data_IF_342739617562
#
_entry.id   IF_342739617562
#
_cell.length_a   1.000
_cell.length_b   1.000
_cell.length_c   1.000
_cell.angle_alpha   90.00
_cell.angle_beta   90.00
_cell.angle_gamma   90.00
#
_symmetry.space_group_name_H-M   'P 1'
#
loop_
_entity.id
_entity.type
_entity.pdbx_description
1 polymer ?
#
# COMPACT_ATOMS: atom_id res chain seq x y z
N UNK A 1 -16.04 -20.80 26.83
CA UNK A 1 -14.22 -21.10 26.45
C UNK A 1 -13.99 -22.10 25.19
N UNK A 2 -13.49 -21.98 24.39
CA UNK A 2 -12.76 -22.74 23.30
C UNK A 2 -12.11 -23.44 23.99
N UNK A 3 -12.25 -24.80 23.31
CA UNK A 3 -11.20 -25.40 24.00
C UNK A 3 -9.61 -25.80 24.26
N UNK A 4 -9.04 -24.85 22.96
CA UNK A 4 -7.83 -24.47 23.07
C UNK A 4 -7.55 -23.57 24.44
N UNK A 5 -8.58 -22.31 24.57
CA UNK A 5 -8.38 -21.66 25.74
C UNK A 5 -7.86 -22.38 27.32
N UNK A 6 -9.17 -23.55 27.25
CA UNK A 6 -9.15 -24.55 28.61
C UNK A 6 -7.99 -25.44 28.87
N UNK A 7 -7.77 -25.94 27.67
CA UNK A 7 -5.99 -26.26 27.80
C UNK A 7 -4.94 -25.81 28.22
N UNK A 8 -4.96 -24.44 27.60
CA UNK A 8 -3.99 -23.15 28.52
C UNK A 8 -4.25 -22.82 29.77
N UNK A 9 -5.08 -22.54 29.88
CA UNK A 9 -5.61 -22.10 31.36
C UNK A 9 -5.34 -23.34 32.25
N UNK A 10 -5.37 -24.61 31.67
CA UNK A 10 -5.26 -25.73 32.52
C UNK A 10 -3.60 -25.95 32.81
N UNK A 11 -2.85 -25.52 31.87
CA UNK A 11 -1.14 -25.77 31.86
C UNK A 11 -0.70 -24.65 32.51
N UNK A 12 -1.52 -23.21 32.28
CA UNK A 12 -0.57 -22.29 33.21
C UNK A 12 -0.99 -22.68 34.95
N UNK A 13 -2.24 -23.11 35.01
CA UNK A 13 -2.81 -23.37 36.68
C UNK A 13 -1.84 -24.57 37.05
N UNK A 14 -1.17 -25.82 36.28
CA UNK A 14 -0.36 -27.16 36.54
C UNK A 14 1.16 -26.46 36.52
N UNK A 15 1.45 -25.07 35.73
CA UNK A 15 2.73 -24.89 36.18
C UNK A 15 2.89 -23.89 37.45
N UNK A 16 1.86 -23.25 38.04
CA UNK A 16 1.71 -22.16 38.62
C UNK A 16 1.71 -23.44 40.14
N UNK A 17 1.37 -24.35 40.11
CA UNK A 17 0.97 -25.69 40.86
C UNK A 17 2.30 -26.21 41.40
N UNK A 18 2.94 -26.67 40.35
CA UNK A 18 4.53 -27.11 40.44
C UNK A 18 5.47 -26.22 40.93
N UNK A 19 5.32 -25.32 40.48
CA UNK A 19 6.49 -23.92 41.00
C UNK A 19 6.09 -23.35 42.17
N UNK A 20 4.67 -23.27 43.20
CA UNK A 20 4.32 -23.66 44.17
C UNK A 20 5.10 -24.25 45.25
N UNK A 21 5.05 -25.79 44.86
CA UNK A 21 5.26 -27.38 45.19
C UNK A 21 7.12 -27.14 45.41
N UNK A 22 7.68 -26.41 44.29
CA UNK A 22 9.01 -26.43 44.20
C UNK A 22 9.44 -25.52 45.53
N UNK A 23 8.71 -24.48 45.56
CA UNK A 23 8.80 -23.13 46.05
C UNK A 23 8.51 -23.37 48.12
N UNK A 24 7.14 -24.37 48.39
CA UNK A 24 7.33 -24.88 49.66
C UNK A 24 8.36 -26.32 50.07
N UNK A 25 8.98 -26.84 49.25
CA UNK A 25 9.65 -28.09 49.43
C UNK A 25 11.20 -27.81 49.57
N UNK A 26 11.73 -26.86 48.82
CA UNK A 26 13.09 -26.74 48.12
C UNK A 26 13.52 -25.32 48.14
N UNK A 27 12.61 -24.28 48.72
CA UNK A 27 12.69 -22.89 48.64
C UNK A 27 12.86 -22.17 47.64
N UNK A 28 12.44 -20.78 47.65
CA UNK A 28 12.58 -20.17 46.53
C UNK A 28 13.90 -20.02 45.02
N UNK A 29 15.04 -20.36 45.95
CA UNK A 29 16.10 -20.13 45.22
C UNK A 29 16.25 -21.07 44.63
N UNK A 30 16.06 -22.52 44.76
CA UNK A 30 16.08 -23.57 43.46
C UNK A 30 15.26 -23.55 42.52
N UNK A 31 13.85 -22.71 42.81
CA UNK A 31 12.93 -22.21 41.71
C UNK A 31 13.54 -21.27 40.39
N UNK A 32 14.17 -20.25 40.89
CA UNK A 32 15.08 -19.17 40.35
C UNK A 32 16.23 -20.29 39.22
N UNK A 33 16.89 -21.26 40.06
CA UNK A 33 17.98 -22.02 39.26
C UNK A 33 17.43 -22.61 38.27
N UNK A 34 16.36 -23.24 38.21
CA UNK A 34 15.27 -23.97 37.61
C UNK A 34 14.77 -23.10 36.27
N UNK A 35 14.14 -22.38 36.54
CA UNK A 35 13.83 -21.27 36.00
C UNK A 35 15.11 -20.87 34.67
N UNK A 36 16.21 -20.03 35.22
CA UNK A 36 17.29 -19.66 34.29
C UNK A 36 18.18 -20.67 33.69
N UNK A 37 18.12 -21.97 34.16
CA UNK A 37 18.88 -22.97 33.67
C UNK A 37 18.19 -23.33 32.81
N UNK A 38 16.66 -23.41 32.70
CA UNK A 38 15.51 -23.72 31.25
C UNK A 38 15.63 -22.45 30.59
N UNK A 39 16.10 -21.40 31.02
CA UNK A 39 15.51 -20.39 29.82
C UNK A 39 17.42 -20.63 29.31
N UNK A 40 18.25 -20.17 29.76
CA UNK A 40 19.82 -20.72 29.09
C UNK A 40 20.24 -21.88 28.34
N UNK A 41 19.39 -22.68 28.94
CA UNK A 41 19.62 -24.05 28.06
C UNK A 41 18.78 -24.15 26.89
N UNK A 42 17.76 -23.63 26.42
CA UNK A 42 17.03 -23.09 25.82
C UNK A 42 18.05 -22.11 24.49
N UNK A 43 18.55 -20.86 25.01
CA UNK A 43 19.37 -19.94 24.26
C UNK A 43 20.63 -20.83 23.73
N UNK A 44 21.24 -21.95 25.07
CA UNK A 44 22.18 -22.41 24.24
C UNK A 44 21.98 -23.42 22.89
N UNK A 45 20.82 -23.91 22.98
CA UNK A 45 20.45 -25.12 22.16
C UNK A 45 20.18 -24.15 20.71
N UNK A 46 19.55 -22.65 21.04
CA UNK A 46 19.02 -21.56 19.34
C UNK A 46 20.52 -21.43 19.41
N UNK A 47 21.56 -21.15 20.08
CA UNK A 47 23.13 -20.63 19.42
C UNK A 47 23.47 -21.86 19.13
N UNK A 48 23.68 -23.01 19.43
CA UNK A 48 24.46 -24.00 18.85
C UNK A 48 23.80 -24.56 17.52
N UNK A 49 22.44 -24.26 17.02
CA UNK A 49 22.15 -24.73 15.63
C UNK A 49 22.35 -23.39 14.68
N UNK A 50 22.46 -22.33 15.25
CA UNK A 50 22.93 -21.00 14.70
C UNK A 50 24.16 -21.63 14.33
N UNK A 51 24.78 -21.49 15.49
CA UNK A 51 26.11 -21.65 15.13
C UNK A 51 26.84 -22.79 13.93
N UNK A 52 26.06 -24.05 14.03
CA UNK A 52 26.26 -25.02 12.85
C UNK A 52 25.58 -24.73 11.33
N UNK A 53 24.52 -23.86 11.58
CA UNK A 53 24.12 -23.35 10.09
C UNK A 53 25.41 -22.28 9.79
N UNK A 54 25.86 -21.42 10.81
CA UNK A 54 26.73 -20.34 9.95
C UNK A 54 27.70 -20.81 9.49
N UNK A 55 28.51 -21.67 10.20
CA UNK A 55 29.56 -22.77 9.57
C UNK A 55 29.06 -23.22 8.84
N UNK A 56 28.49 -23.79 8.78
CA UNK A 56 27.87 -24.40 6.61
C UNK A 56 27.97 -23.62 5.90
N UNK A 57 27.34 -22.46 6.59
CA UNK A 57 27.39 -21.70 5.37
C UNK A 57 28.55 -20.54 5.31
N UNK A 58 29.70 -20.67 5.95
CA UNK A 58 31.34 -19.99 5.96
C UNK A 58 30.56 -18.62 6.12
N UNK A 59 29.88 -18.33 6.92
CA UNK A 59 29.33 -16.40 7.24
C UNK A 59 30.05 -16.15 8.09
N UNK A 60 30.38 -14.95 7.73
CA UNK A 60 31.12 -13.95 8.75
C UNK A 60 30.54 -14.25 10.23
N UNK A 61 29.31 -14.40 10.18
CA UNK A 61 28.83 -14.04 11.58
C UNK A 61 28.63 -15.54 12.50
N UNK A 62 29.51 -16.86 12.19
CA UNK A 62 29.81 -17.86 13.21
C UNK A 62 30.53 -17.63 14.24
N UNK A 63 31.84 -16.48 14.02
CA UNK A 63 32.35 -16.02 15.65
C UNK A 63 31.44 -15.48 16.50
N UNK A 64 30.25 -14.69 15.88
CA UNK A 64 28.97 -14.03 16.87
C UNK A 64 28.32 -15.25 17.34
N UNK A 65 28.28 -16.10 16.56
CA UNK A 65 27.16 -17.13 17.37
C UNK A 65 28.14 -18.03 18.23
N UNK A 66 29.56 -18.45 17.97
CA UNK A 66 29.84 -19.32 18.91
C UNK A 66 30.75 -18.20 20.09
N UNK A 67 30.62 -16.85 20.34
CA UNK A 67 30.94 -16.37 21.53
C UNK A 67 29.18 -16.53 22.33
N UNK A 68 28.19 -16.61 21.26
CA UNK A 68 26.73 -16.52 21.92
C UNK A 68 26.40 -17.78 22.75
N UNK A 69 27.17 -19.16 22.25
CA UNK A 69 27.23 -20.34 22.50
C UNK A 69 28.14 -20.94 23.81
N UNK A 70 29.25 -19.91 23.73
CA UNK A 70 30.19 -20.26 24.88
C UNK A 70 29.83 -19.44 26.24
N UNK A 71 28.84 -18.37 25.98
CA UNK A 71 28.69 -17.28 27.11
C UNK A 71 27.59 -18.07 28.10
N UNK A 72 26.77 -18.85 26.70
CA UNK A 72 25.41 -19.48 27.22
C UNK A 72 25.50 -21.16 27.65
N UNK A 73 26.48 -21.78 27.83
CA UNK A 73 26.86 -22.50 28.16
C UNK A 73 27.67 -22.46 29.77
N UNK A 74 28.33 -21.23 29.44
CA UNK A 74 29.18 -20.90 30.28
C UNK A 74 27.80 -20.21 31.53
N UNK A 75 26.69 -19.38 31.68
CA UNK A 75 25.76 -19.14 32.40
C UNK A 75 24.66 -20.45 32.62
N UNK A 76 24.67 -21.58 31.36
CA UNK A 76 23.79 -23.24 31.74
C UNK A 76 24.85 -23.59 33.15
N UNK A 77 26.02 -23.62 33.17
CA UNK A 77 26.72 -24.42 33.89
C UNK A 77 27.01 -23.52 35.34
N UNK A 78 26.68 -22.16 34.89
CA UNK A 78 26.95 -21.38 36.68
C UNK A 78 25.50 -21.75 37.34
N UNK A 79 24.41 -21.36 36.35
CA UNK A 79 23.21 -22.17 36.97
C UNK A 79 22.62 -23.42 37.80
N UNK A 80 23.55 -24.24 37.12
CA UNK A 80 23.58 -25.56 37.97
C UNK A 80 24.60 -25.56 39.15
N UNK A 81 25.59 -25.04 38.94
CA UNK A 81 27.05 -25.11 40.60
C UNK A 81 26.35 -23.85 41.29
N UNK A 82 25.88 -22.80 40.79
CA UNK A 82 25.62 -21.55 41.86
C UNK A 82 26.62 -21.35 42.36
N UNK A 83 27.79 -21.43 42.31
CA UNK A 83 28.71 -20.78 43.35
C UNK A 83 28.71 -19.13 42.65
N UNK A 84 28.70 -18.60 41.70
CA UNK A 84 28.80 -17.65 41.50
C UNK A 84 27.90 -16.73 41.15
N UNK A 85 26.25 -16.22 41.47
CA UNK A 85 25.34 -16.01 40.85
C UNK A 85 25.57 -14.45 39.67
N UNK A 86 26.69 -13.96 40.51
CA UNK A 86 26.65 -12.36 39.96
C UNK A 86 26.85 -12.54 38.27
N UNK A 87 27.53 -13.52 37.82
CA UNK A 87 28.48 -13.96 36.49
C UNK A 87 27.04 -14.53 35.40
N UNK A 88 25.89 -14.74 35.97
CA UNK A 88 24.54 -15.14 35.44
C UNK A 88 24.03 -13.75 35.46
N UNK A 89 23.87 -13.09 36.05
CA UNK A 89 23.65 -11.65 35.87
C UNK A 89 23.92 -10.39 35.13
N UNK A 90 25.66 -11.25 34.76
CA UNK A 90 26.45 -10.44 34.09
C UNK A 90 26.04 -10.69 32.56
N UNK A 91 25.86 -11.53 32.02
CA UNK A 91 25.67 -12.35 31.03
C UNK A 91 24.28 -12.16 30.62
N UNK A 92 23.28 -11.76 31.40
CA UNK A 92 22.05 -11.12 31.11
C UNK A 92 21.74 -9.94 30.65
N UNK A 93 22.64 -9.43 31.23
CA UNK A 93 22.99 -7.38 30.75
C UNK A 93 23.34 -7.66 29.71
N UNK A 94 24.79 -8.34 29.70
CA UNK A 94 25.41 -8.33 27.95
C UNK A 94 24.48 -8.91 26.36
N UNK A 95 23.48 -9.44 27.23
CA UNK A 95 22.61 -10.27 25.89
C UNK A 95 21.61 -8.73 25.78
N UNK A 96 20.90 -8.38 26.73
CA UNK A 96 20.27 -7.26 26.61
C UNK A 96 20.98 -5.79 26.03
N UNK A 97 22.47 -6.12 25.86
CA UNK A 97 22.80 -4.54 25.67
C UNK A 97 22.84 -4.98 24.09
N UNK A 98 23.11 -6.65 23.71
CA UNK A 98 23.23 -7.03 22.34
C UNK A 98 22.21 -7.00 22.11
N UNK A 99 21.33 -7.33 22.27
CA UNK A 99 19.39 -7.38 22.34
C UNK A 99 19.17 -5.46 21.42
N UNK A 100 19.67 -4.34 22.27
CA UNK A 100 19.55 -3.14 22.20
C UNK A 100 20.20 -2.83 20.99
N UNK A 101 21.54 -2.56 20.75
CA UNK A 101 22.38 -2.33 20.14
C UNK A 101 21.86 -3.08 18.44
N UNK A 102 21.76 -4.33 18.54
CA UNK A 102 21.01 -5.26 17.55
C UNK A 102 20.06 -4.64 16.78
N UNK A 103 18.86 -4.24 17.93
CA UNK A 103 17.54 -3.76 17.56
C UNK A 103 18.01 -2.03 16.60
N UNK A 104 18.40 -1.61 17.71
CA UNK A 104 19.47 -0.30 17.01
C UNK A 104 19.77 -0.08 15.54
N UNK A 105 21.04 -0.96 15.22
CA UNK A 105 21.40 -1.48 14.00
C UNK A 105 20.32 -1.76 12.79
N UNK A 106 19.42 -2.54 13.30
CA UNK A 106 18.47 -2.76 12.59
C UNK A 106 17.80 -1.89 11.63
N UNK A 107 17.42 -1.18 13.07
CA UNK A 107 16.51 0.24 12.91
C UNK A 107 16.72 1.37 11.87
N UNK A 108 18.20 1.24 11.32
CA UNK A 108 18.80 2.37 9.96
C UNK A 108 19.61 1.71 9.27
N UNK A 109 18.93 0.78 8.63
CA UNK A 109 20.01 -0.32 7.84
C UNK A 109 20.63 0.61 6.36
N UNK A 110 20.12 1.84 5.88
CA UNK A 110 20.41 2.04 4.73
C UNK A 110 21.86 3.32 5.82
N UNK A 111 21.94 3.20 6.71
CA UNK A 111 22.75 4.42 6.98
C UNK A 111 24.35 4.01 7.55
N UNK A 112 25.41 4.30 7.17
CA UNK A 112 26.84 3.62 7.99
C UNK A 112 27.06 4.24 9.31
N UNK A 113 27.41 3.22 10.39
CA UNK A 113 27.22 3.94 11.65
C UNK A 113 28.06 5.29 11.53
N UNK A 114 29.19 5.18 10.83
CA UNK A 114 29.76 6.96 10.70
C UNK A 114 28.41 8.30 10.52
N UNK A 115 27.81 7.65 9.37
CA UNK A 115 26.62 8.57 9.11
C UNK A 115 25.73 8.83 10.13
N UNK A 116 25.28 7.74 11.08
CA UNK A 116 24.33 7.95 12.27
C UNK A 116 24.90 8.93 13.30
N UNK A 117 25.95 9.49 13.36
CA UNK A 117 26.55 10.33 14.42
C UNK A 117 26.69 12.03 13.69
N UNK A 118 26.74 11.86 11.90
CA UNK A 118 26.62 12.62 11.33
C UNK A 118 25.18 13.48 11.02
N UNK A 119 25.01 15.10 11.26
CA UNK A 119 23.99 15.82 11.04
C UNK A 119 23.61 15.60 9.57
N UNK A 120 22.68 16.10 9.34
CA UNK A 120 21.84 16.05 7.74
C UNK A 120 22.78 16.68 6.54
N UNK A 121 22.73 18.42 7.52
CA UNK A 121 23.54 19.04 6.50
C UNK A 121 24.91 19.03 6.28
N UNK A 122 25.62 17.76 7.44
CA UNK A 122 26.75 17.82 7.09
C UNK A 122 26.88 16.70 6.18
N UNK A 123 26.16 15.68 6.01
CA UNK A 123 26.05 14.71 5.54
C UNK A 123 25.71 15.52 3.61
N UNK A 124 24.39 16.26 3.65
CA UNK A 124 24.44 17.16 2.53
C UNK A 124 25.09 17.75 1.90
N UNK A 125 26.25 18.73 2.61
CA UNK A 125 27.72 19.31 2.11
C UNK A 125 28.61 18.07 1.65
N UNK A 126 28.92 16.50 2.05
CA UNK A 126 29.55 15.82 2.08
C UNK A 126 29.39 15.04 0.33
N UNK A 127 27.99 15.07 -0.16
CA UNK A 127 27.01 14.51 -1.35
C UNK A 127 26.81 13.27 -1.08
N UNK A 128 26.62 13.31 0.42
CA UNK A 128 26.17 12.07 0.73
C UNK A 128 24.65 12.28 0.76
N UNK A 129 24.03 12.33 -0.53
CA UNK A 129 22.44 12.92 -0.32
C UNK A 129 21.16 11.93 0.04
N UNK A 130 21.64 10.60 -0.11
CA UNK A 130 20.31 9.82 0.16
C UNK A 130 20.22 9.56 1.66
N UNK A 131 21.47 9.31 2.14
CA UNK A 131 21.71 9.52 4.23
C UNK A 131 20.70 10.97 4.44
N UNK A 132 21.38 11.94 3.94
CA UNK A 132 20.52 13.63 4.58
C UNK A 132 19.87 13.82 4.26
N UNK A 133 18.81 13.00 3.30
CA UNK A 133 17.65 12.39 2.62
C UNK A 133 16.58 11.66 4.07
N UNK A 134 16.98 11.38 4.43
CA UNK A 134 16.74 10.33 5.05
C UNK A 134 16.80 10.77 6.45
N UNK A 135 17.76 11.56 7.08
CA UNK A 135 17.62 12.34 8.38
C UNK A 135 16.45 13.85 8.14
N UNK A 136 16.31 14.44 7.28
CA UNK A 136 15.31 15.23 6.73
C UNK A 136 14.19 14.84 7.22
N UNK A 137 13.83 13.40 6.66
CA UNK A 137 12.59 13.35 6.62
C UNK A 137 12.23 12.45 8.03
N UNK A 138 12.99 11.86 9.01
CA UNK A 138 13.06 11.66 10.12
C UNK A 138 12.66 13.00 11.05
N UNK A 139 12.97 13.94 10.80
CA UNK A 139 12.91 15.36 11.05
C UNK A 139 11.60 16.57 10.50
N UNK A 140 10.85 15.61 9.70
CA UNK A 140 9.63 15.80 8.97
C UNK A 140 10.23 17.46 7.82
N UNK A 141 11.28 17.51 7.92
CA UNK A 141 12.05 18.71 6.82
C UNK A 141 11.83 18.22 5.52
N UNK A 142 10.39 17.66 5.08
CA UNK A 142 10.03 17.27 3.48
C UNK A 142 10.60 17.87 2.32
N UNK A 143 10.23 19.13 2.48
CA UNK A 143 11.45 19.79 1.27
C UNK A 143 12.73 19.56 1.08
N UNK A 144 13.80 19.32 2.06
CA UNK A 144 14.97 19.50 1.89
C UNK A 144 15.46 17.86 1.99
N UNK A 145 14.27 16.97 1.98
CA UNK A 145 14.94 15.74 2.45
C UNK A 145 13.91 15.34 0.04
N UNK A 146 13.28 16.31 -0.23
CA UNK A 146 12.43 16.26 -1.43
C UNK A 146 14.08 16.25 -2.32
N UNK A 147 15.03 17.73 -1.67
CA UNK A 147 15.84 18.16 -2.47
C UNK A 147 17.11 17.22 -2.76
N UNK A 148 17.48 16.60 -1.35
CA UNK A 148 18.68 15.70 -1.76
C UNK A 148 17.97 14.43 -2.33
N UNK A 149 16.77 13.88 -2.31
CA UNK A 149 16.36 12.40 -2.88
C UNK A 149 17.00 12.77 -4.61
N UNK A 150 16.41 14.18 -5.04
CA UNK A 150 16.72 14.59 -6.18
C UNK A 150 17.97 14.46 -6.74
N UNK A 151 18.64 15.16 -6.05
CA UNK A 151 20.41 14.61 -5.90
C UNK A 151 20.97 13.50 -5.73
N UNK A 152 20.04 12.85 -5.19
CA UNK A 152 20.07 11.12 -5.30
C UNK A 152 19.95 10.64 -6.25
N UNK A 153 19.25 11.01 -7.23
CA UNK A 153 18.32 10.16 -8.89
C UNK A 153 17.13 9.62 -7.79
N UNK A 154 16.84 9.51 -6.31
CA UNK A 154 15.42 8.99 -6.16
C UNK A 154 14.42 9.77 -6.29
N UNK A 155 13.89 9.61 -7.53
CA UNK A 155 12.80 10.73 -7.85
C UNK A 155 11.64 10.43 -6.94
N UNK A 156 10.63 9.20 -6.87
CA UNK A 156 10.07 8.47 -6.46
C UNK A 156 9.58 8.71 -4.83
N UNK A 157 11.46 8.62 -4.19
CA UNK A 157 11.17 9.51 -2.61
C UNK A 157 11.06 10.39 -2.91
N UNK A 158 11.53 11.53 -3.43
CA UNK A 158 11.00 12.77 -3.77
C UNK A 158 10.32 13.53 -3.81
N UNK A 159 9.18 12.96 -4.81
CA UNK A 159 8.16 13.12 -5.20
C UNK A 159 7.29 12.91 -3.66
N UNK A 160 7.42 11.65 -3.20
CA UNK A 160 6.52 11.48 -2.09
C UNK A 160 6.63 12.34 -0.97
N UNK A 161 7.98 12.79 -0.64
CA UNK A 161 8.41 13.67 0.43
C UNK A 161 7.77 15.19 0.21
N UNK A 162 7.96 15.65 -1.64
CA UNK A 162 7.16 16.57 -1.56
C UNK A 162 5.39 16.88 -1.61
N UNK A 163 4.88 15.64 -1.74
CA UNK A 163 3.53 15.13 -1.54
C UNK A 163 3.61 15.53 0.42
N UNK A 164 4.21 14.79 0.82
CA UNK A 164 4.10 14.82 2.48
C UNK A 164 4.56 16.75 3.18
N UNK A 165 5.08 17.34 2.38
CA UNK A 165 5.43 19.02 1.81
C UNK A 165 4.06 19.42 2.05
N UNK A 166 2.97 18.84 1.01
CA UNK A 166 2.19 19.27 0.49
C UNK A 166 2.46 20.28 -0.69
N UNK A 167 3.49 20.05 -1.08
CA UNK A 167 4.16 21.00 -2.23
C UNK A 167 3.40 20.08 -3.33
N UNK A 168 2.13 19.27 -3.71
CA UNK A 168 1.61 18.85 -5.06
C UNK A 168 1.94 19.38 -6.37
N UNK A 169 2.16 20.41 -6.43
CA UNK A 169 3.25 20.79 -7.91
C UNK A 169 4.12 20.48 -8.24
N UNK A 170 5.57 20.39 -7.07
CA UNK A 170 6.54 19.74 -7.56
C UNK A 170 6.41 18.03 -7.56
N UNK A 171 5.42 17.90 -6.53
CA UNK A 171 5.36 15.76 -7.08
C UNK A 171 4.83 15.50 -8.00
N UNK A 172 3.33 16.37 -8.33
CA UNK A 172 3.07 16.26 -9.84
C UNK A 172 4.23 16.16 -10.85
N UNK A 173 5.46 17.46 -10.89
CA UNK A 173 6.50 17.63 -11.99
C UNK A 173 7.26 16.40 -11.93
N UNK A 174 7.75 15.50 -11.02
CA UNK A 174 8.49 14.96 -11.02
C UNK A 174 7.36 13.28 -11.21
N UNK A 175 6.33 12.82 -10.94
CA UNK A 175 5.61 12.05 -11.37
C UNK A 175 5.43 11.68 -13.07
N UNK A 176 5.33 13.07 -13.40
CA UNK A 176 5.42 13.82 -14.84
C UNK A 176 6.83 13.15 -15.65
N UNK A 177 7.78 13.55 -14.84
CA UNK A 177 8.93 13.15 -15.66
C UNK A 177 9.60 11.99 -15.42
N UNK A 178 8.81 10.98 -14.15
CA UNK A 178 9.17 9.42 -13.81
C UNK A 178 8.16 8.86 -15.00
N UNK A 179 7.08 9.50 -15.90
CA UNK A 179 5.78 8.65 -16.57
C UNK A 179 6.62 8.31 -17.84
N UNK A 180 7.44 9.90 -18.04
CA UNK A 180 8.31 9.75 -19.15
C UNK A 180 9.13 8.88 -19.21
N UNK A 181 9.84 9.01 -17.91
CA UNK A 181 11.21 7.89 -18.70
C UNK A 181 10.82 6.86 -17.74
N UNK A 182 10.13 5.63 -17.77
CA UNK A 182 9.48 4.69 -17.44
C UNK A 182 8.78 4.41 -17.96
N UNK A 183 8.08 4.87 -18.83
CA UNK A 183 7.04 4.68 -19.76
C UNK A 183 5.82 4.18 -19.29
N UNK A 184 5.39 4.22 -17.75
CA UNK A 184 4.74 3.40 -17.31
C UNK A 184 3.27 4.15 -16.86
N UNK A 185 2.13 3.92 -17.22
CA UNK A 185 0.51 4.81 -17.25
C UNK A 185 0.26 5.01 -15.92
N UNK A 186 0.44 4.12 -14.72
CA UNK A 186 0.65 4.85 -13.28
C UNK A 186 1.01 5.84 -12.84
N UNK A 187 2.08 6.06 -13.55
CA UNK A 187 2.70 7.92 -12.89
C UNK A 187 2.16 8.97 -13.70
N UNK A 188 1.59 8.61 -14.95
CA UNK A 188 0.41 9.99 -15.50
C UNK A 188 -0.87 10.23 -14.60
N UNK A 189 -1.40 8.89 -14.09
CA UNK A 189 -2.41 8.63 -12.83
C UNK A 189 -1.98 9.64 -11.54
N UNK A 190 -0.72 9.36 -11.34
CA UNK A 190 -0.18 10.20 -9.94
C UNK A 190 -0.08 11.55 -10.42
N UNK A 191 0.46 11.67 -11.26
CA UNK A 191 0.74 13.19 -11.74
C UNK A 191 -0.24 13.89 -11.76
N UNK A 192 -1.76 13.63 -12.76
CA UNK A 192 -2.72 13.86 -12.72
C UNK A 192 -3.45 14.52 -11.35
N UNK A 193 -3.54 13.24 -10.70
CA UNK A 193 -4.03 13.39 -9.32
C UNK A 193 -3.70 14.63 -8.80
N UNK A 194 -2.24 14.37 -8.55
CA UNK A 194 -1.24 15.91 -7.60
C UNK A 194 -1.27 17.12 -8.47
N UNK A 195 -1.19 17.27 -9.54
CA UNK A 195 -1.79 18.29 -10.64
C UNK A 195 -3.25 19.19 -10.05
N UNK A 196 -4.20 18.20 -10.39
CA UNK A 196 -5.69 18.31 -9.56
C UNK A 196 -5.40 18.98 -8.46
N UNK A 197 -4.54 18.37 -7.76
CA UNK A 197 -4.36 19.06 -6.00
C UNK A 197 -3.55 20.40 -6.23
N UNK A 198 -2.78 20.79 -6.99
CA UNK A 198 -1.96 22.09 -6.95
C UNK A 198 -2.90 23.20 -7.52
N UNK A 199 -4.29 22.91 -8.43
CA UNK A 199 -4.61 23.55 -9.03
C UNK A 199 -4.17 23.66 -10.18
N UNK A 200 -3.78 23.09 -10.68
CA UNK A 200 -3.30 23.26 -12.31
C UNK A 200 -3.66 22.06 -13.19
N UNK A 201 -5.40 22.86 -13.55
CA UNK A 201 -6.27 21.48 -13.96
C UNK A 201 -5.71 21.25 -15.22
N UNK A 202 -5.44 22.56 -16.27
CA UNK A 202 -4.46 22.14 -17.11
C UNK A 202 -3.63 21.21 -17.72
N UNK A 203 -2.60 20.77 -16.73
CA UNK A 203 -1.80 19.88 -16.36
C UNK A 203 -2.02 18.96 -16.17
N UNK A 204 -3.55 18.99 -15.52
CA UNK A 204 -3.47 17.78 -14.96
C UNK A 204 -4.72 17.16 -15.92
N UNK A 205 -5.30 17.46 -17.15
CA UNK A 205 -5.63 17.04 -18.03
C UNK A 205 -4.83 16.40 -19.22
N UNK A 206 -3.86 17.31 -19.16
CA UNK A 206 -2.45 16.57 -19.89
C UNK A 206 -2.10 15.47 -19.65
N UNK A 207 -2.06 15.29 -18.41
CA UNK A 207 -1.40 13.99 -17.55
C UNK A 207 -2.40 12.87 -17.98
N UNK A 208 -3.69 13.13 -17.71
CA UNK A 208 -4.84 12.18 -17.65
C UNK A 208 -4.99 11.94 -19.44
N UNK A 209 -4.79 12.93 -20.54
CA UNK A 209 -5.06 12.08 -21.64
C UNK A 209 -3.57 11.39 -22.03
N UNK A 210 -2.47 11.60 -21.70
CA UNK A 210 -1.48 10.69 -21.58
C UNK A 210 -2.16 8.62 -20.67
N UNK A 211 -2.81 9.52 -19.59
CA UNK A 211 -3.75 7.73 -18.66
C UNK A 211 -4.18 6.92 -19.85
N UNK A 212 -5.33 7.97 -20.29
CA UNK A 212 -6.35 7.49 -21.28
C UNK A 212 -5.95 6.69 -22.54
N UNK A 213 -4.67 6.58 -23.01
CA UNK A 213 -4.23 6.09 -23.70
C UNK A 213 -3.98 4.94 -23.44
N UNK A 214 -3.46 4.17 -22.43
CA UNK A 214 -3.43 3.18 -22.05
C UNK A 214 -4.83 2.50 -21.35
N UNK A 215 -5.40 3.40 -20.83
CA UNK A 215 -7.21 3.03 -20.13
C UNK A 215 -8.11 3.75 -20.74
N UNK A 216 -8.81 3.57 -22.22
CA UNK A 216 -9.74 4.39 -22.37
C UNK A 216 -10.99 4.49 -22.09
N UNK A 217 -11.31 4.10 -20.71
CA UNK A 217 -12.55 4.34 -20.41
C UNK A 217 -12.40 5.54 -19.08
N UNK A 218 -11.03 6.35 -19.47
CA UNK A 218 -10.90 7.46 -18.75
C UNK A 218 -11.37 8.89 -19.62
N UNK A 219 -11.90 8.38 -20.75
CA UNK A 219 -11.60 9.68 -22.07
C UNK A 219 -12.40 10.56 -21.89
N UNK A 220 -13.75 10.24 -21.10
CA UNK A 220 -14.78 10.52 -20.37
C UNK A 220 -14.64 12.09 -19.48
N UNK A 221 -13.59 11.48 -18.50
CA UNK A 221 -13.02 12.13 -17.30
C UNK A 221 -12.32 13.28 -18.38
N UNK A 222 -11.57 12.75 -19.13
CA UNK A 222 -10.70 13.61 -19.57
C UNK A 222 -11.67 15.00 -20.26
N UNK A 223 -12.68 14.19 -20.87
CA UNK A 223 -13.32 15.36 -21.86
C UNK A 223 -14.37 16.31 -20.54
N UNK A 224 -14.94 16.10 -19.84
CA UNK A 224 -15.30 16.90 -18.75
C UNK A 224 -14.08 18.04 -18.01
N UNK A 225 -13.02 17.06 -17.79
CA UNK A 225 -11.93 18.00 -17.11
C UNK A 225 -11.37 19.05 -17.87
N UNK A 226 -11.31 18.96 -19.16
CA UNK A 226 -11.34 20.24 -20.13
C UNK A 226 -12.20 20.85 -20.36
N UNK A 227 -13.71 20.80 -20.54
CA UNK A 227 -14.87 21.46 -20.22
C UNK A 227 -14.79 22.36 -18.87
N UNK A 228 -14.35 21.72 -17.94
CA UNK A 228 -14.25 22.05 -16.57
C UNK A 228 -12.66 23.79 -17.13
N UNK A 229 -11.55 23.50 -17.51
CA UNK A 229 -10.94 24.54 -17.73
C UNK A 229 -10.97 25.09 -18.82
N UNK A 230 -12.87 25.08 -19.73
CA UNK A 230 -13.38 25.85 -20.56
C UNK A 230 -12.37 25.76 -22.18
N UNK A 231 -11.67 24.62 -22.43
CA UNK A 231 -11.07 24.01 -24.04
C UNK A 231 -11.95 23.70 -24.62
N UNK A 232 -12.84 24.03 -25.22
CA UNK A 232 -14.28 23.31 -26.01
C UNK A 232 -13.33 22.16 -26.87
N UNK A 233 -12.32 22.80 -27.65
CA UNK A 233 -11.75 21.98 -28.57
C UNK A 233 -11.13 20.68 -28.34
N UNK A 234 -10.69 20.46 -27.26
CA UNK A 234 -9.64 19.47 -26.31
C UNK A 234 -10.75 18.44 -25.84
N UNK A 235 -11.59 19.07 -25.06
CA UNK A 235 -13.26 18.76 -24.99
C UNK A 235 -13.86 17.56 -25.83
N UNK A 236 -14.17 18.37 -27.18
CA UNK A 236 -14.79 17.67 -28.08
C UNK A 236 -13.67 16.59 -28.64
N UNK A 237 -12.77 16.67 -28.52
CA UNK A 237 -11.64 15.61 -29.19
C UNK A 237 -11.40 14.66 -28.31
N UNK A 238 -11.79 14.68 -26.93
CA UNK A 238 -12.03 14.07 -25.67
C UNK A 238 -13.02 13.30 -26.18
N UNK A 239 -14.26 13.43 -25.76
CA UNK A 239 -15.76 13.46 -26.25
C UNK A 239 -15.81 12.01 -27.74
N UNK A 240 -14.97 12.48 -28.91
CA UNK A 240 -14.43 11.48 -29.86
C UNK A 240 -14.17 10.15 -29.45
N UNK A 241 -13.30 10.20 -28.39
CA UNK A 241 -12.38 9.12 -28.16
C UNK A 241 -13.23 8.27 -27.06
N UNK A 242 -13.89 8.71 -25.95
CA UNK A 242 -14.53 8.15 -25.65
C UNK A 242 -15.69 7.55 -26.08
N UNK A 243 -16.58 7.76 -27.21
CA UNK A 243 -17.11 8.16 -28.05
C UNK A 243 -16.75 6.09 -28.89
N UNK A 244 -15.46 6.75 -29.29
CA UNK A 244 -15.16 5.04 -29.88
C UNK A 244 -15.15 4.24 -29.33
N UNK A 245 -14.42 4.55 -27.90
CA UNK A 245 -14.54 3.71 -27.22
C UNK A 245 -15.72 2.72 -26.67
N UNK A 246 -17.14 3.84 -26.09
CA UNK A 246 -18.08 3.11 -25.89
C UNK A 246 -19.15 2.45 -27.15
N UNK A 247 -18.83 2.80 -28.56
CA UNK A 247 -18.68 2.26 -29.47
C UNK A 247 -18.50 0.97 -29.67
N UNK A 248 -17.52 0.82 -29.15
CA UNK A 248 -16.63 -0.75 -29.20
C UNK A 248 -16.76 -1.87 -28.17
N UNK A 249 -17.30 -1.16 -27.04
CA UNK A 249 -18.03 -1.91 -25.83
C UNK A 249 -19.08 -2.16 -26.06
N UNK A 250 -20.02 -1.43 -26.83
CA UNK A 250 -21.67 -1.16 -26.93
C UNK A 250 -22.35 -2.59 -27.72
N UNK A 251 -21.20 -2.73 -28.75
CA UNK A 251 -20.73 -4.24 -29.49
C UNK A 251 -21.17 -5.31 -29.07
N UNK A 252 -20.17 -5.52 -27.90
CA UNK A 252 -20.17 -6.47 -27.12
C UNK A 252 -20.84 -6.67 -26.08
N UNK A 253 -21.27 -5.80 -25.22
CA UNK A 253 -22.14 -5.46 -24.27
C UNK A 253 -23.02 -4.14 -24.54
N UNK A 254 -24.27 -4.54 -24.93
CA UNK A 254 -25.39 -3.27 -25.66
C UNK A 254 -25.88 -2.02 -24.23
N UNK A 255 -25.54 -2.50 -23.11
CA UNK A 255 -25.95 -1.65 -22.05
C UNK A 255 -25.14 -0.20 -22.39
N UNK A 256 -23.76 -0.19 -22.84
CA UNK A 256 -23.23 0.92 -23.06
C UNK A 256 -23.91 1.75 -24.40
N UNK A 257 -25.08 1.28 -25.11
CA UNK A 257 -25.24 2.26 -25.97
C UNK A 257 -26.08 3.59 -25.35
N UNK A 258 -26.81 3.75 -23.86
CA UNK A 258 -26.87 4.31 -24.02
C UNK A 258 -25.65 5.66 -23.39
N UNK A 259 -24.36 5.38 -23.14
CA UNK A 259 -23.18 6.03 -23.33
C UNK A 259 -22.59 6.77 -24.55
N UNK A 260 -23.19 5.57 -25.37
CA UNK A 260 -22.79 6.17 -26.69
C UNK A 260 -23.64 7.22 -27.34
N UNK A 261 -25.32 7.13 -26.64
CA UNK A 261 -26.33 8.19 -27.12
C UNK A 261 -26.13 9.71 -26.27
N UNK A 262 -26.12 9.60 -25.16
CA UNK A 262 -25.55 10.54 -24.88
C UNK A 262 -24.14 11.57 -24.81
N UNK A 263 -23.23 10.99 -25.29
CA UNK A 263 -22.19 11.24 -25.95
C UNK A 263 -22.15 11.95 -27.59
N UNK A 264 -23.48 11.38 -28.63
CA UNK A 264 -23.64 11.97 -29.34
C UNK A 264 -24.46 13.03 -29.26
N UNK A 265 -25.70 13.05 -28.42
CA UNK A 265 -26.15 14.40 -27.85
C UNK A 265 -25.31 15.85 -27.51
N UNK A 266 -24.25 15.25 -26.66
CA UNK A 266 -23.51 16.14 -26.18
C UNK A 266 -22.65 16.70 -27.39
N UNK A 267 -22.27 15.95 -28.05
CA UNK A 267 -21.65 16.39 -29.80
C UNK A 267 -22.83 17.09 -30.01
N UNK A 268 -23.72 17.09 -30.34
CA UNK A 268 -24.82 17.60 -31.14
C UNK A 268 -24.87 16.87 -32.64
N UNK A 269 -25.00 15.34 -32.37
CA UNK A 269 -24.72 14.69 -33.58
C UNK A 269 -26.64 14.08 -33.75
N UNK A 270 -26.59 13.67 -35.10
CA UNK A 270 -27.83 13.26 -35.24
C UNK A 270 -28.16 11.56 -34.62
N UNK A 271 -26.98 10.95 -34.86
CA UNK A 271 -26.44 9.40 -34.72
C UNK A 271 -26.98 9.15 -33.08
N UNK A 272 -27.54 10.04 -32.38
CA UNK A 272 -28.37 10.16 -30.65
C UNK A 272 -29.54 9.08 -30.53
N UNK A 273 -29.96 9.61 -31.87
CA UNK A 273 -31.40 8.52 -32.18
C UNK A 273 -31.60 7.27 -31.90
N UNK A 274 -30.19 7.20 -33.44
CA UNK A 274 -29.82 5.57 -33.93
C UNK A 274 -29.14 4.97 -32.49
N UNK A 275 -28.51 5.35 -31.47
CA UNK A 275 -27.56 4.69 -30.79
C UNK A 275 -28.71 4.79 -29.21
N UNK A 276 -30.45 5.79 -29.07
CA UNK A 276 -30.46 5.37 -28.12
C UNK A 276 -32.18 4.96 -28.85
N UNK A 277 -31.94 4.19 -29.69
CA UNK A 277 -33.07 2.88 -30.28
C UNK A 277 -32.26 1.80 -30.17
N UNK A 278 -30.77 1.53 -30.28
CA UNK A 278 -30.69 0.73 -30.03
C UNK A 278 -30.52 0.26 -28.90
N UNK A 279 -30.14 1.01 -27.68
CA UNK A 279 -30.34 1.23 -25.84
C UNK A 279 -31.70 0.14 -25.43
N UNK A 280 -32.76 0.73 -26.30
CA UNK A 280 -34.06 0.28 -26.17
C UNK A 280 -34.36 -0.88 -26.47
N UNK A 281 -33.28 -1.20 -27.74
CA UNK A 281 -33.78 -2.43 -28.03
C UNK A 281 -33.29 -4.21 -27.37
N UNK A 282 -31.55 -3.02 -26.59
CA UNK A 282 -31.35 -3.82 -25.66
C UNK A 282 -31.37 -4.11 -24.62
N UNK A 283 -32.93 -2.98 -24.06
CA UNK A 283 -33.15 -3.06 -22.79
C UNK A 283 -34.39 -3.95 -22.45
N UNK A 284 -35.26 -3.73 -23.63
CA UNK A 284 -36.66 -4.56 -23.95
C UNK A 284 -36.36 -6.38 -24.01
N UNK A 285 -35.28 -6.93 -24.68
CA UNK A 285 -34.40 -8.00 -24.76
C UNK A 285 -34.05 -8.25 -23.21
N UNK A 286 -33.48 -7.18 -22.37
CA UNK A 286 -33.11 -7.70 -20.45
C UNK A 286 -34.30 -7.78 -19.91
N UNK A 287 -35.46 -6.56 -20.33
CA UNK A 287 -36.79 -6.82 -19.48
C UNK A 287 -37.24 -8.10 -19.81
N UNK A 288 -37.33 -8.92 -20.58
CA UNK A 288 -38.16 -10.39 -21.26
C UNK A 288 -37.42 -11.08 -19.74
N UNK A 289 -36.14 -10.72 -19.18
CA UNK A 289 -35.17 -11.59 -18.52
C UNK A 289 -35.68 -11.21 -16.76
N UNK A 290 -35.30 -10.11 -17.09
CA UNK A 290 -35.41 -9.64 -15.72
C UNK A 290 -36.15 -8.22 -15.56
N UNK A 291 -37.34 -7.94 -15.60
CA UNK A 291 -38.53 -6.73 -15.36
C UNK A 291 -38.28 -6.07 -15.05
N UNK A 292 -37.32 -5.52 -14.09
CA UNK A 292 -36.32 -4.39 -13.12
C UNK A 292 -36.10 -3.20 -14.55
N UNK A 293 -35.61 -4.29 -15.95
CA UNK A 293 -35.54 -3.45 -16.50
C UNK A 293 -36.37 -2.83 -17.50
N UNK A 294 -37.51 -2.98 -17.49
CA UNK A 294 -38.32 -1.82 -17.98
C UNK A 294 -38.50 -0.64 -17.54
N UNK A 295 -37.92 -0.36 -16.53
CA UNK A 295 -37.97 1.06 -16.03
C UNK A 295 -36.46 1.85 -17.19
N UNK A 296 -35.78 0.89 -17.95
CA UNK A 296 -34.64 2.06 -18.59
C UNK A 296 -35.06 1.77 -19.73
N UNK A 297 -36.00 1.10 -20.48
CA UNK A 297 -36.81 0.82 -21.93
C UNK A 297 -37.34 2.54 -21.57
N UNK A 298 -38.45 2.60 -20.39
CA UNK A 298 -39.34 4.00 -20.70
C UNK A 298 -38.77 5.28 -20.57
N UNK A 299 -37.66 4.75 -19.87
CA UNK A 299 -36.12 6.33 -19.64
C UNK A 299 -35.81 6.97 -21.19
N UNK A 300 -35.65 5.23 -22.32
CA UNK A 300 -35.67 5.27 -23.44
C UNK A 300 -36.16 6.15 -24.68
N UNK A 301 -37.33 5.52 -24.26
CA UNK A 301 -38.37 5.74 -25.03
C UNK A 301 -38.81 7.39 -24.72
N UNK A 302 -38.36 8.13 -23.66
CA UNK A 302 -38.73 9.03 -23.75
C UNK A 302 -37.86 9.99 -24.19
N UNK A 303 -36.01 9.74 -23.69
CA UNK A 303 -35.56 10.11 -24.74
C UNK A 303 -35.23 10.73 -26.33
N UNK A 304 -36.17 9.38 -27.03
CA UNK A 304 -36.54 9.52 -27.96
C UNK A 304 -37.84 10.33 -28.49
N UNK A 305 -38.35 10.87 -27.85
CA UNK A 305 -39.74 11.35 -27.91
C UNK A 305 -41.12 10.70 -27.90
N UNK A 306 -40.90 9.23 -27.41
CA UNK A 306 -42.00 8.46 -28.09
C UNK A 306 -43.18 7.99 -26.01
N UNK A 307 -43.55 9.16 -25.96
CA UNK A 307 -44.67 9.33 -24.63
C UNK A 307 -45.15 8.09 -24.64
N UNK A 308 -46.16 7.65 -25.61
CA UNK A 308 -47.17 6.54 -25.20
C UNK A 308 -46.53 5.20 -25.26
N UNK A 309 -45.20 5.36 -25.90
CA UNK A 309 -43.83 3.65 -25.70
C UNK A 309 -43.58 3.84 -24.17
N UNK A 310 -43.16 4.60 -23.78
CA UNK A 310 -42.35 5.55 -22.50
C UNK A 310 -43.58 5.01 -21.41
N UNK A 311 -44.89 5.39 -21.84
CA UNK A 311 -45.63 4.93 -20.86
C UNK A 311 -46.55 3.50 -20.85
N UNK A 312 -46.01 2.73 -21.89
CA UNK A 312 -46.65 1.62 -21.28
C UNK A 312 -45.40 0.67 -20.75
N UNK A 313 -43.78 0.74 -21.43
CA UNK A 313 -43.11 0.96 -20.55
C UNK A 313 -42.94 0.55 -19.13
N UNK A 314 -43.41 1.55 -18.45
CA UNK A 314 -43.51 2.31 -17.20
C UNK A 314 -44.88 1.55 -16.42
N UNK A 315 -45.46 0.93 -17.04
CA UNK A 315 -46.87 0.40 -16.67
C UNK A 315 -46.38 -1.30 -16.33
N UNK A 316 -45.55 -1.49 -17.34
CA UNK A 316 -45.02 -2.81 -16.93
C UNK A 316 -44.23 -3.08 -16.17
N UNK A 317 -43.32 -2.20 -15.33
CA UNK A 317 -42.00 -1.84 -14.74
C UNK A 317 -43.38 -1.77 -13.14
N UNK A 318 -44.13 -0.94 -13.24
CA UNK A 318 -44.82 -0.87 -11.84
C UNK A 318 -45.80 -2.18 -11.75
N UNK A 319 -46.07 -2.94 -12.80
CA UNK A 319 -46.89 -4.42 -12.58
C UNK A 319 -45.58 -5.85 -12.15
N UNK A 320 -44.70 -5.65 -12.42
CA UNK A 320 -43.78 -6.13 -12.12
C UNK A 320 -42.67 -5.78 -10.42
N UNK A 321 -42.83 -5.04 -10.53
CA UNK A 321 -43.15 -4.65 -9.00
C UNK A 321 -44.34 -4.99 -7.64
N UNK A 322 -45.27 -5.64 -8.00
CA UNK A 322 -46.57 -6.21 -7.12
C UNK A 322 -46.15 -7.54 -6.87
#
# INVERSE_FOLDING_TARGET
MERITAYLLALIVAVLVACCAIVYYFGWLLLIKIILGIAFLIVTVVFAVLFVITIYARSKYSVLTLLGLITSLYALYQCYIWKNPIHIVYIIVAYVLALVVGLWYISEPDLSLIERFRSARSLERSGRFRAAARKYEKREEYYKAADCYIKAGMLESAAWCYEKAGAYGRSAEIYEKLAREKNESYYWKEAYEFYKKSGNLRKACECLERYAKDEPWFWEDVAKLWEEVGDEGRAREAWMKALDYYIKEAEGEGVFWEDVAKVYERLGDEKAEEAWMKFVEYCEREAEKDPSWWKHVAEAYEKLGMTEKAEEARKKYEESRR
#
